data_IF_103650189302
#
_entry.id   IF_103650189302
#
_cell.length_a   1.000
_cell.length_b   1.000
_cell.length_c   1.000
_cell.angle_alpha   90.00
_cell.angle_beta   90.00
_cell.angle_gamma   90.00
#
_symmetry.space_group_name_H-M   'P 1'
#
loop_
_entity.id
_entity.type
_entity.pdbx_description
1 polymer ?
#
# COMPACT_ATOMS: atom_id res chain seq x y z
N UNK A 1 1.50 -37.17 -11.53
CA UNK A 1 1.46 -36.46 -10.46
C UNK A 1 1.12 -35.42 -10.77
N UNK A 2 0.11 -34.64 -10.99
CA UNK A 2 0.19 -33.21 -11.09
C UNK A 2 1.42 -32.17 -10.84
N UNK A 3 2.36 -31.40 -11.42
CA UNK A 3 3.10 -30.46 -10.54
C UNK A 3 2.58 -29.68 -10.64
N UNK A 4 2.38 -28.42 -9.74
CA UNK A 4 1.96 -27.51 -9.61
C UNK A 4 2.46 -26.31 -10.69
N UNK A 5 1.17 -25.23 -11.11
CA UNK A 5 1.38 -24.16 -11.85
C UNK A 5 2.26 -22.95 -10.36
N UNK A 6 3.06 -22.65 -10.18
CA UNK A 6 3.75 -21.59 -9.46
C UNK A 6 3.63 -20.23 -9.56
N UNK A 7 3.20 -19.96 -9.15
CA UNK A 7 3.54 -18.15 -8.58
C UNK A 7 3.72 -17.08 -9.64
N UNK A 8 3.23 -15.95 -9.70
CA UNK A 8 3.32 -14.77 -10.34
C UNK A 8 4.51 -14.03 -9.76
N UNK A 9 5.16 -13.60 -10.70
CA UNK A 9 6.71 -12.78 -10.48
C UNK A 9 6.21 -11.82 -11.42
N UNK A 10 5.60 -10.67 -11.71
CA UNK A 10 5.84 -9.91 -12.57
C UNK A 10 5.60 -9.87 -14.21
N UNK A 11 4.26 -10.31 -14.18
CA UNK A 11 3.57 -11.21 -15.49
C UNK A 11 4.04 -12.07 -16.05
N UNK A 12 5.15 -13.06 -15.35
CA UNK A 12 5.64 -14.42 -15.81
C UNK A 12 5.28 -15.52 -15.03
N UNK A 13 4.62 -16.65 -15.38
CA UNK A 13 4.34 -17.62 -14.86
C UNK A 13 5.73 -18.82 -15.38
N UNK A 14 5.33 -19.88 -14.80
CA UNK A 14 5.99 -21.30 -14.65
C UNK A 14 5.49 -22.26 -14.51
N UNK A 15 5.05 -22.78 -15.83
CA UNK A 15 4.46 -24.22 -16.23
C UNK A 15 5.37 -25.16 -15.44
N UNK A 16 5.49 -26.21 -14.87
CA UNK A 16 6.20 -27.60 -14.93
C UNK A 16 6.99 -27.81 -16.00
N UNK A 17 8.03 -28.76 -15.87
CA UNK A 17 8.40 -29.43 -17.35
C UNK A 17 7.48 -30.06 -18.31
N UNK A 18 7.24 -29.93 -19.59
CA UNK A 18 6.16 -30.91 -19.98
C UNK A 18 4.74 -30.18 -20.94
N UNK A 19 4.46 -28.90 -20.20
CA UNK A 19 3.39 -28.26 -20.46
C UNK A 19 3.39 -27.42 -21.75
N UNK A 20 2.90 -27.57 -23.11
CA UNK A 20 3.05 -26.50 -24.11
C UNK A 20 2.18 -25.90 -24.16
N UNK A 21 0.96 -25.79 -24.10
CA UNK A 21 0.04 -24.75 -24.13
C UNK A 21 -1.35 -24.28 -23.04
N UNK A 22 -0.58 -22.94 -22.41
CA UNK A 22 -1.34 -22.81 -21.30
C UNK A 22 -2.39 -21.62 -21.76
N UNK A 23 -3.43 -21.67 -21.27
CA UNK A 23 -4.54 -20.68 -21.99
C UNK A 23 -5.06 -19.96 -20.50
N UNK A 24 -5.43 -18.49 -19.97
CA UNK A 24 -5.68 -18.10 -18.77
C UNK A 24 -7.08 -16.93 -19.35
N UNK A 25 -7.70 -17.59 -18.55
CA UNK A 25 -9.29 -16.94 -18.46
C UNK A 25 -9.23 -15.60 -17.43
N UNK A 26 -9.61 -14.40 -17.68
CA UNK A 26 -10.19 -13.79 -16.43
C UNK A 26 -11.46 -13.23 -16.13
N UNK A 27 -12.07 -12.05 -15.30
CA UNK A 27 -13.10 -11.71 -14.82
C UNK A 27 -12.63 -10.22 -14.64
N UNK A 28 -13.13 -9.54 -15.25
CA UNK A 28 -13.13 -7.91 -15.06
C UNK A 28 -14.40 -7.57 -14.32
N UNK A 29 -14.45 -6.25 -13.60
CA UNK A 29 -15.03 -5.79 -12.43
C UNK A 29 -16.70 -6.47 -12.43
N UNK A 30 -17.34 -7.25 -11.37
CA UNK A 30 -18.68 -7.38 -10.90
C UNK A 30 -19.79 -7.74 -11.72
N UNK A 31 -19.77 -8.11 -13.33
CA UNK A 31 -20.57 -8.23 -13.83
C UNK A 31 -20.34 -9.21 -14.85
N UNK A 32 -18.70 -9.63 -15.35
CA UNK A 32 -18.70 -10.39 -16.42
C UNK A 32 -18.93 -11.76 -16.32
N UNK A 33 -18.96 -12.28 -17.25
CA UNK A 33 -18.27 -13.85 -18.05
C UNK A 33 -15.97 -13.76 -18.42
N UNK A 34 -16.03 -14.48 -17.95
CA UNK A 34 -14.80 -14.85 -17.76
C UNK A 34 -14.34 -14.48 -19.57
N UNK A 35 -12.99 -13.90 -20.12
CA UNK A 35 -12.41 -13.88 -20.81
C UNK A 35 -11.24 -14.64 -21.18
N UNK A 36 -11.22 -15.48 -22.56
CA UNK A 36 -10.02 -16.24 -22.38
C UNK A 36 -8.79 -15.91 -23.38
N UNK A 37 -7.74 -15.30 -22.74
CA UNK A 37 -6.41 -15.28 -23.62
C UNK A 37 -5.95 -16.41 -23.36
N UNK A 38 -4.73 -16.82 -24.90
CA UNK A 38 -3.45 -17.24 -25.19
C UNK A 38 -2.56 -16.94 -24.28
N UNK A 39 -1.57 -17.79 -23.63
CA UNK A 39 -0.03 -17.06 -23.15
C UNK A 39 0.56 -17.37 -24.40
N UNK A 40 1.53 -16.55 -25.11
CA UNK A 40 2.35 -16.70 -25.52
C UNK A 40 3.77 -17.26 -25.21
N UNK A 41 4.23 -18.04 -25.83
CA UNK A 41 5.97 -19.09 -24.95
C UNK A 41 6.85 -17.93 -25.14
N UNK A 42 7.50 -17.93 -24.16
CA UNK A 42 8.96 -17.15 -24.16
C UNK A 42 9.91 -18.23 -24.14
N UNK A 43 10.51 -19.13 -22.89
CA UNK A 43 11.40 -20.18 -22.57
C UNK A 43 11.00 -21.03 -21.87
N UNK A 44 11.88 -22.12 -21.99
CA UNK A 44 11.75 -23.53 -21.25
C UNK A 44 10.14 -23.39 -20.67
N UNK A 45 10.02 -23.32 -19.34
CA UNK A 45 8.73 -23.21 -18.87
C UNK A 45 7.92 -22.08 -18.67
N UNK A 46 8.22 -21.56 -19.14
CA UNK A 46 7.79 -19.70 -18.89
C UNK A 46 6.67 -19.15 -20.24
N UNK A 47 5.95 -18.67 -19.70
CA UNK A 47 5.00 -18.23 -20.55
C UNK A 47 4.53 -16.89 -20.49
N UNK A 48 4.26 -15.76 -21.08
CA UNK A 48 3.22 -14.66 -21.10
C UNK A 48 2.28 -14.60 -21.73
N UNK A 49 1.09 -13.62 -21.09
CA UNK A 49 -0.15 -13.30 -21.10
C UNK A 49 -0.13 -11.90 -20.97
N UNK A 50 -0.93 -11.33 -22.16
CA UNK A 50 -1.41 -9.70 -21.83
C UNK A 50 -2.77 -9.89 -22.12
N UNK A 51 -3.40 -8.99 -21.26
CA UNK A 51 -4.39 -8.64 -20.39
C UNK A 51 -4.77 -7.53 -19.42
N UNK A 52 -6.31 -7.75 -19.39
CA UNK A 52 -6.29 -6.17 -18.37
C UNK A 52 -6.79 -5.12 -19.32
N UNK A 53 -6.67 -5.30 -20.78
CA UNK A 53 -6.58 -3.61 -21.66
C UNK A 53 -8.63 -3.50 -21.53
N UNK A 54 -8.27 -2.25 -20.43
CA UNK A 54 -9.50 -1.59 -20.28
C UNK A 54 -9.66 -2.11 -18.45
N UNK A 55 -8.92 -2.66 -17.76
CA UNK A 55 -9.31 -2.31 -16.33
C UNK A 55 -8.43 -1.16 -15.85
N UNK A 56 -8.98 -0.08 -14.91
CA UNK A 56 -9.36 0.79 -14.18
C UNK A 56 -8.36 0.78 -12.83
N UNK A 57 -8.30 1.63 -12.52
CA UNK A 57 -7.60 2.00 -11.11
C UNK A 57 -8.69 1.35 -9.99
N UNK A 58 -8.45 0.27 -8.99
CA UNK A 58 -9.23 0.17 -7.83
C UNK A 58 -10.29 -1.12 -8.63
N UNK A 59 -9.92 -1.72 -9.65
CA UNK A 59 -10.63 -2.99 -10.33
C UNK A 59 -9.93 -3.75 -9.71
N UNK A 60 -10.62 -4.97 -8.98
CA UNK A 60 -9.97 -6.19 -8.51
C UNK A 60 -9.98 -6.94 -9.47
N UNK A 61 -9.17 -7.59 -10.36
CA UNK A 61 -9.11 -8.40 -11.25
C UNK A 61 -9.12 -9.96 -11.09
N UNK A 62 -9.68 -10.77 -11.31
CA UNK A 62 -9.75 -12.23 -11.06
C UNK A 62 -9.61 -13.40 -12.01
N UNK A 63 -8.54 -14.12 -12.08
CA UNK A 63 -8.18 -14.83 -13.06
C UNK A 63 -7.45 -16.67 -12.67
N UNK A 64 -7.71 -17.44 -13.60
CA UNK A 64 -7.02 -18.59 -13.53
C UNK A 64 -6.32 -18.93 -14.93
N UNK A 65 -5.54 -20.48 -14.56
CA UNK A 65 -4.91 -20.67 -15.95
C UNK A 65 -5.49 -21.91 -15.64
N UNK A 66 -5.59 -22.63 -17.22
CA UNK A 66 -5.64 -23.88 -17.68
C UNK A 66 -4.75 -24.13 -18.69
N UNK A 67 -3.99 -25.10 -18.20
CA UNK A 67 -2.71 -25.80 -19.04
C UNK A 67 -3.28 -27.70 -19.31
N UNK A 68 -2.39 -27.55 -20.56
CA UNK A 68 -2.42 -29.05 -21.12
C UNK A 68 -0.84 -29.40 -21.21
N UNK A 69 -1.05 -30.75 -20.80
CA UNK A 69 0.28 -31.28 -21.38
C UNK A 69 -0.11 -32.21 -22.53
N UNK A 70 1.65 -32.19 -23.44
CA UNK A 70 1.96 -33.13 -24.97
C UNK A 70 1.36 -34.71 -24.53
N UNK A 71 0.82 -35.34 -23.73
CA UNK A 71 0.17 -36.74 -23.54
C UNK A 71 -0.61 -36.80 -25.16
N UNK A 72 -0.74 -37.86 -25.31
CA UNK A 72 -1.57 -38.61 -26.34
C UNK A 72 -2.97 -38.91 -26.48
N UNK A 73 -3.21 -38.92 -24.72
CA UNK A 73 -4.72 -37.74 -24.17
C UNK A 73 -4.28 -36.86 -23.96
N UNK A 74 -4.48 -35.82 -23.58
CA UNK A 74 -3.35 -34.50 -22.94
C UNK A 74 -4.52 -34.88 -21.42
N UNK A 75 -3.19 -34.45 -20.29
CA UNK A 75 -3.84 -33.70 -19.01
C UNK A 75 -4.23 -32.78 -18.81
N UNK A 76 -5.69 -32.25 -18.72
CA UNK A 76 -5.56 -31.01 -18.47
C UNK A 76 -6.22 -30.11 -17.10
N UNK A 77 -5.62 -28.94 -16.41
CA UNK A 77 -5.79 -28.73 -15.70
C UNK A 77 -5.71 -27.62 -14.76
N UNK A 78 -6.09 -26.70 -14.03
CA UNK A 78 -6.43 -25.31 -13.51
C UNK A 78 -5.98 -25.12 -12.12
N UNK A 79 -5.18 -23.86 -12.14
CA UNK A 79 -4.69 -23.57 -11.10
C UNK A 79 -5.31 -21.89 -10.79
N UNK A 80 -5.70 -21.72 -9.70
CA UNK A 80 -6.58 -22.28 -9.07
C UNK A 80 -7.12 -23.43 -9.49
N UNK A 81 -7.27 -24.48 -8.98
CA UNK A 81 -8.09 -25.53 -9.30
C UNK A 81 -9.38 -25.95 -8.56
N UNK A 82 -9.84 -25.40 -7.63
CA UNK A 82 -11.17 -25.55 -6.84
C UNK A 82 -11.94 -25.31 -6.99
N UNK A 83 -13.14 -26.36 -7.16
CA UNK A 83 -14.40 -26.13 -8.52
C UNK A 83 -14.30 -26.34 -9.94
N UNK A 84 -13.21 -25.53 -10.20
CA UNK A 84 -12.92 -25.56 -11.52
C UNK A 84 -13.14 -27.42 -12.46
N UNK A 85 -14.19 -27.42 -13.22
CA UNK A 85 -14.62 -28.25 -13.90
C UNK A 85 -15.12 -28.03 -15.77
N UNK A 86 -15.12 -29.50 -16.16
CA UNK A 86 -15.42 -29.35 -17.84
C UNK A 86 -14.23 -28.74 -18.56
N UNK A 87 -13.12 -29.59 -18.39
CA UNK A 87 -11.72 -29.61 -18.54
C UNK A 87 -11.71 -29.40 -20.55
N UNK A 88 -11.27 -28.89 -21.32
CA UNK A 88 -11.09 -29.23 -22.60
C UNK A 88 -9.61 -29.12 -23.22
N UNK A 89 -9.20 -29.86 -24.24
CA UNK A 89 -7.66 -29.88 -24.54
C UNK A 89 -7.86 -29.37 -25.72
N UNK A 90 -6.74 -28.30 -26.22
CA UNK A 90 -6.51 -27.64 -28.13
C UNK A 90 -8.02 -26.85 -28.15
N UNK A 91 -8.31 -25.63 -27.81
CA UNK A 91 -7.24 -24.78 -26.71
C UNK A 91 -8.07 -25.96 -25.22
N UNK A 92 -6.87 -25.45 -24.07
CA UNK A 92 -7.21 -25.70 -23.07
C UNK A 92 -8.05 -24.96 -22.69
N UNK A 93 -9.04 -25.20 -21.54
CA UNK A 93 -10.17 -24.42 -21.19
C UNK A 93 -10.97 -25.29 -20.24
N UNK A 94 -11.69 -24.33 -19.35
CA UNK A 94 -12.39 -25.04 -18.12
C UNK A 94 -14.12 -24.10 -18.34
N UNK A 95 -15.07 -25.42 -18.80
CA UNK A 95 -16.20 -25.02 -19.03
C UNK A 95 -16.89 -23.96 -17.44
N UNK A 96 -16.25 -24.64 -16.35
CA UNK A 96 -16.64 -24.26 -15.04
C UNK A 96 -15.69 -23.42 -14.18
N UNK A 97 -15.61 -22.41 -14.53
CA UNK A 97 -14.55 -21.28 -13.77
C UNK A 97 -14.26 -22.35 -12.06
N UNK A 98 -13.09 -21.82 -11.83
CA UNK A 98 -12.36 -22.46 -9.87
C UNK A 98 -13.61 -21.58 -9.43
N UNK A 99 -13.61 -21.79 -8.37
CA UNK A 99 -14.87 -20.87 -6.84
C UNK A 99 -14.10 -20.52 -6.52
N UNK A 100 -12.57 -19.95 -6.12
CA UNK A 100 -11.48 -19.16 -5.52
C UNK A 100 -10.19 -18.55 -6.97
N UNK A 101 -10.47 -18.17 -7.34
CA UNK A 101 -9.74 -17.77 -8.63
C UNK A 101 -8.58 -16.77 -7.72
N UNK A 102 -7.10 -16.60 -8.15
CA UNK A 102 -6.75 -15.26 -7.69
C UNK A 102 -6.56 -14.32 -8.69
N UNK A 103 -6.54 -13.30 -7.50
CA UNK A 103 -6.45 -11.84 -7.95
C UNK A 103 -5.63 -10.91 -7.28
N UNK A 104 -5.69 -9.57 -8.52
CA UNK A 104 -5.05 -8.91 -7.91
C UNK A 104 -5.46 -7.78 -7.74
N UNK A 105 -5.16 -6.25 -7.82
CA UNK A 105 -5.89 -4.80 -7.75
C UNK A 105 -5.28 -3.98 -8.86
N UNK A 106 -5.54 -3.17 -9.43
CA UNK A 106 -5.01 -2.56 -10.14
C UNK A 106 -4.93 -1.09 -9.11
N UNK A 107 -3.84 -0.73 -8.74
CA UNK A 107 -3.38 1.09 -7.84
C UNK A 107 -3.39 1.74 -8.83
N UNK A 108 -3.91 3.09 -9.02
CA UNK A 108 -3.02 4.35 -9.22
C UNK A 108 -1.67 4.54 -8.86
N UNK A 109 -0.47 5.19 -9.62
CA UNK A 109 1.03 5.90 -9.42
C UNK A 109 0.67 7.05 -8.37
N UNK A 110 1.07 7.20 -7.26
CA UNK A 110 1.16 8.53 -6.75
C UNK A 110 2.84 8.75 -7.11
N UNK A 111 2.39 9.86 -8.64
CA UNK A 111 3.84 10.19 -9.12
C UNK A 111 5.15 10.77 -8.21
N UNK A 112 6.21 10.29 -8.18
CA UNK A 112 7.47 11.33 -7.53
C UNK A 112 7.60 12.44 -7.39
N UNK A 113 7.13 13.52 -6.41
CA UNK A 113 6.88 14.66 -6.33
C UNK A 113 6.48 15.35 -4.99
N UNK A 114 6.90 16.85 -5.39
CA UNK A 114 6.34 17.63 -3.94
C UNK A 114 4.71 18.18 -4.10
N UNK A 115 3.65 17.37 -3.23
CA UNK A 115 2.48 17.83 -3.13
C UNK A 115 1.81 18.80 -2.46
N UNK A 116 1.43 19.95 -2.57
CA UNK A 116 1.24 21.07 -1.49
C UNK A 116 0.08 20.90 -0.65
N UNK A 117 -0.09 21.28 0.58
CA UNK A 117 -1.20 21.28 1.06
C UNK A 117 -1.39 23.08 2.09
N UNK A 118 -2.56 23.16 2.09
CA UNK A 118 -2.72 22.99 0.82
C UNK A 118 -2.72 23.11 -0.53
N UNK A 119 -3.28 22.59 -1.28
CA UNK A 119 -3.24 23.10 -2.75
C UNK A 119 -3.72 21.71 -3.62
N UNK A 120 -2.48 20.77 -4.26
CA UNK A 120 -2.47 19.00 -4.35
C UNK A 120 -3.81 18.18 -3.97
N UNK A 121 -3.58 18.35 -2.86
CA UNK A 121 -4.49 17.92 -2.13
C UNK A 121 -5.21 19.18 -0.48
N UNK A 122 -6.42 18.57 -0.12
CA UNK A 122 -6.73 20.33 0.98
C UNK A 122 -6.33 19.80 2.49
N UNK A 123 -6.20 18.74 2.55
CA UNK A 123 -5.69 18.66 3.49
C UNK A 123 -4.71 17.12 4.32
N UNK A 124 -3.92 17.07 4.46
CA UNK A 124 -3.05 15.91 5.48
C UNK A 124 -4.06 14.36 5.12
N UNK A 125 -5.60 14.62 5.80
CA UNK A 125 -6.09 13.48 5.91
C UNK A 125 -6.64 12.86 4.47
N UNK A 126 -6.26 14.15 3.57
CA UNK A 126 -6.64 14.09 2.05
C UNK A 126 -5.63 12.90 1.52
N UNK A 127 -4.40 13.60 1.57
CA UNK A 127 -3.24 13.57 1.19
C UNK A 127 -3.12 11.53 1.55
N UNK A 128 -3.07 11.21 3.04
CA UNK A 128 -2.25 10.03 3.51
C UNK A 128 -3.12 8.88 2.85
N UNK A 129 -4.45 8.76 2.84
CA UNK A 129 -5.44 7.87 2.11
C UNK A 129 -4.79 7.46 0.66
N UNK A 130 -4.32 8.51 -0.04
CA UNK A 130 -3.21 8.32 -1.48
C UNK A 130 -2.05 7.63 -1.37
N UNK A 131 -1.52 7.92 -0.28
CA UNK A 131 -0.09 7.51 0.07
C UNK A 131 -0.25 6.55 0.57
N UNK A 132 -1.56 5.48 1.19
CA UNK A 132 -1.66 4.30 2.31
C UNK A 132 -1.85 3.59 0.67
N UNK A 133 -2.97 3.57 -0.10
CA UNK A 133 -3.28 2.86 -1.11
C UNK A 133 -2.80 2.34 -2.79
N UNK A 134 -1.89 3.80 -2.62
CA UNK A 134 -1.28 3.83 -4.45
C UNK A 134 -0.05 3.46 -4.50
N UNK A 135 0.57 3.02 -5.69
CA UNK A 135 1.86 2.82 -5.81
C UNK A 135 2.77 4.32 -5.89
N UNK A 136 4.07 3.64 -5.48
CA UNK A 136 4.99 4.81 -4.99
C UNK A 136 5.74 5.37 -6.55
N UNK A 137 5.38 5.87 -7.10
CA UNK A 137 7.03 6.54 -8.40
C UNK A 137 8.44 7.02 -8.19
N UNK A 138 8.01 6.82 -6.66
CA UNK A 138 9.43 8.06 -6.50
C UNK A 138 9.23 8.18 -5.12
N UNK A 139 10.21 8.95 -4.71
CA UNK A 139 9.80 9.93 -3.63
C UNK A 139 8.76 11.19 -3.26
N UNK A 140 7.86 11.25 -2.07
CA UNK A 140 6.81 11.61 -1.79
C UNK A 140 7.26 12.55 -1.04
N UNK A 141 6.85 13.85 -1.44
CA UNK A 141 6.77 14.70 -0.14
C UNK A 141 5.21 15.81 -0.18
N UNK A 142 4.78 16.04 0.87
CA UNK A 142 3.75 16.61 1.24
C UNK A 142 4.43 17.61 1.96
N UNK A 143 4.01 18.71 1.12
CA UNK A 143 4.68 20.01 1.53
C UNK A 143 3.31 21.42 2.44
N UNK A 144 3.84 21.56 3.48
CA UNK A 144 2.59 22.05 3.99
C UNK A 144 2.71 23.79 3.82
N UNK A 145 2.18 24.65 3.31
CA UNK A 145 1.86 25.81 2.12
C UNK A 145 1.17 26.42 3.35
N UNK A 146 1.40 28.21 3.06
CA UNK A 146 0.77 28.89 3.31
C UNK A 146 -0.71 28.63 2.97
N UNK A 147 -1.61 28.97 4.19
CA UNK A 147 -2.96 28.54 4.53
C UNK A 147 -3.10 27.35 4.97
N UNK A 148 -2.26 26.57 5.78
CA UNK A 148 -2.60 25.16 6.25
C UNK A 148 -3.12 25.31 7.49
N UNK A 149 -4.42 24.93 7.69
CA UNK A 149 -4.84 24.87 9.12
C UNK A 149 -5.24 23.80 9.66
N UNK A 150 -4.77 23.28 10.60
CA UNK A 150 -5.43 22.37 11.28
C UNK A 150 -6.75 21.89 11.78
N UNK A 151 -7.75 22.95 11.65
CA UNK A 151 -8.93 23.32 11.78
C UNK A 151 -9.82 22.29 10.56
N UNK A 152 -8.94 22.05 9.74
CA UNK A 152 -9.21 21.43 8.53
C UNK A 152 -9.19 19.87 8.85
N UNK A 153 -8.40 19.73 9.58
CA UNK A 153 -7.71 17.94 10.04
C UNK A 153 -8.66 17.24 10.96
N UNK A 154 -8.93 15.86 10.43
CA UNK A 154 -9.29 15.30 11.17
C UNK A 154 -7.95 13.97 11.63
N UNK A 155 -8.09 13.71 13.03
CA UNK A 155 -7.05 13.01 13.94
C UNK A 155 -7.77 11.70 14.37
N UNK A 156 -6.45 10.56 14.39
CA UNK A 156 -5.30 10.30 13.82
C UNK A 156 -5.13 10.45 12.09
N UNK A 157 -4.56 11.38 11.97
CA UNK A 157 -3.48 11.14 10.36
C UNK A 157 -2.74 9.91 10.40
N UNK A 158 -3.21 8.98 9.81
CA UNK A 158 -2.34 7.47 10.00
C UNK A 158 -1.53 7.45 8.79
N UNK A 159 -0.81 7.08 8.54
CA UNK A 159 0.45 6.67 7.95
C UNK A 159 0.39 5.36 7.61
N UNK A 160 -0.10 4.26 7.02
CA UNK A 160 -0.06 3.37 7.14
C UNK A 160 1.32 2.42 6.54
N UNK A 161 1.67 1.22 7.08
CA UNK A 161 2.82 0.44 5.69
C UNK A 161 2.13 0.37 3.93
N UNK A 162 2.98 0.75 3.51
CA UNK A 162 3.12 1.13 2.27
C UNK A 162 3.93 0.26 1.36
N UNK A 163 3.31 -1.15 0.47
CA UNK A 163 4.54 -2.13 0.28
C UNK A 163 5.15 -2.30 -0.69
N UNK A 164 5.29 -0.46 -1.51
CA UNK A 164 5.90 -0.06 -2.46
C UNK A 164 7.19 0.96 -1.63
N UNK A 165 7.43 1.31 -0.88
CA UNK A 165 7.94 2.23 0.62
C UNK A 165 9.65 1.23 0.22
N UNK A 166 10.69 2.27 0.30
CA UNK A 166 11.65 1.61 0.25
C UNK A 166 12.72 2.95 0.41
N UNK A 167 13.91 2.68 0.13
CA UNK A 167 15.28 3.66 0.65
C UNK A 167 15.17 4.87 -0.95
N UNK A 168 14.69 4.15 -2.11
CA UNK A 168 13.68 5.58 -2.95
C UNK A 168 12.85 6.15 -2.73
N UNK A 169 11.84 5.26 -2.43
CA UNK A 169 10.29 5.67 -2.78
C UNK A 169 9.57 6.00 -0.73
N UNK A 170 10.72 6.90 -0.64
CA UNK A 170 9.89 7.61 0.69
C UNK A 170 9.09 8.36 0.62
N UNK A 171 8.36 8.53 2.14
CA UNK A 171 7.37 9.74 2.35
C UNK A 171 8.30 10.76 2.94
N UNK A 172 8.31 12.01 2.62
CA UNK A 172 8.70 12.83 4.03
C UNK A 172 7.60 14.35 4.48
N UNK A 173 6.89 14.78 5.21
CA UNK A 173 6.62 15.89 5.83
C UNK A 173 6.93 16.86 5.87
N UNK A 174 6.70 17.94 5.40
CA UNK A 174 7.75 19.14 5.91
C UNK A 174 6.83 20.45 6.12
N UNK A 175 7.21 21.45 6.36
CA UNK A 175 6.83 23.13 6.00
C UNK A 175 7.19 23.07 4.49
N UNK A 176 6.51 24.18 3.56
CA UNK A 176 7.41 24.67 2.56
C UNK A 176 8.22 26.07 3.08
N UNK A 177 8.68 26.27 2.09
CA UNK A 177 9.77 27.62 2.75
C UNK A 177 9.32 28.69 3.49
N UNK A 178 9.78 29.28 4.39
CA UNK A 178 9.08 30.45 4.94
C UNK A 178 8.06 30.16 5.51
N UNK A 179 7.36 29.01 5.42
CA UNK A 179 6.28 28.64 6.28
C UNK A 179 6.54 28.17 7.74
N UNK A 180 5.67 28.25 8.75
CA UNK A 180 5.66 27.82 10.28
C UNK A 180 4.64 27.33 10.88
N UNK A 181 3.86 26.09 9.95
CA UNK A 181 2.63 25.18 9.89
C UNK A 181 2.66 24.68 11.48
N UNK A 182 1.37 25.06 11.87
CA UNK A 182 0.72 24.12 13.35
C UNK A 182 0.12 23.05 13.08
N UNK A 183 0.21 21.58 13.39
CA UNK A 183 -0.20 20.48 13.45
C UNK A 183 -1.19 20.76 14.60
N UNK A 184 -2.07 20.75 15.11
CA UNK A 184 -2.74 20.66 16.37
C UNK A 184 -4.31 20.32 16.36
N UNK A 185 -5.09 19.73 17.69
CA UNK A 185 -5.83 18.69 17.75
C UNK A 185 -5.84 18.26 19.19
N UNK A 186 -6.67 17.94 19.90
CA UNK A 186 -7.29 16.90 20.82
C UNK A 186 -7.96 15.61 20.86
N UNK A 187 -6.65 14.58 20.98
CA UNK A 187 -6.47 12.99 20.87
C UNK A 187 -6.67 12.38 21.83
N UNK A 188 -7.56 12.04 22.91
CA UNK A 188 -6.99 11.12 23.95
C UNK A 188 -6.30 9.84 23.39
N UNK A 189 -5.68 9.31 24.13
CA UNK A 189 -5.61 8.18 24.10
C UNK A 189 -4.36 7.69 22.39
N UNK A 190 -3.98 8.96 22.18
CA UNK A 190 -3.71 8.22 20.99
C UNK A 190 -2.79 9.24 20.42
N UNK A 191 -2.05 9.83 18.99
CA UNK A 191 -1.10 10.92 18.53
C UNK A 191 -1.80 11.48 17.10
N UNK A 192 -1.83 12.62 16.90
CA UNK A 192 -2.28 13.58 15.96
C UNK A 192 -1.44 12.52 14.43
N UNK A 193 -0.78 12.40 14.95
CA UNK A 193 0.24 11.91 13.77
C UNK A 193 0.36 10.11 13.92
N UNK A 194 -0.02 9.38 13.37
CA UNK A 194 0.51 8.12 13.49
C UNK A 194 1.61 7.25 12.83
N UNK A 195 2.01 6.58 12.83
CA UNK A 195 3.09 5.52 11.67
C UNK A 195 3.09 4.39 11.75
N UNK A 196 1.89 3.86 11.27
CA UNK A 196 1.36 2.52 11.98
C UNK A 196 1.79 1.48 10.95
N UNK A 197 3.09 0.62 11.02
CA UNK A 197 4.04 0.00 10.78
C UNK A 197 4.03 0.67 9.31
N UNK A 198 4.15 1.86 9.27
CA UNK A 198 4.93 2.62 8.06
C UNK A 198 6.39 2.86 8.47
N UNK A 199 7.31 2.21 6.91
CA UNK A 199 8.48 2.98 7.00
C UNK A 199 8.86 3.30 5.73
N UNK A 200 10.15 4.08 6.05
CA UNK A 200 10.56 4.82 5.18
C UNK A 200 9.97 6.22 5.01
N UNK A 201 8.99 6.77 6.99
CA UNK A 201 8.78 8.01 6.33
C UNK A 201 9.58 8.78 7.50
N UNK A 202 9.62 10.33 6.98
CA UNK A 202 10.35 11.44 7.65
C UNK A 202 9.11 12.52 7.79
N UNK A 203 9.17 12.58 9.16
CA UNK A 203 8.92 14.03 9.53
C UNK A 203 10.15 15.02 9.53
N UNK A 204 10.09 15.99 9.21
CA UNK A 204 10.93 16.84 9.19
C UNK A 204 10.44 18.70 9.03
N UNK A 205 9.94 19.18 10.30
CA UNK A 205 9.96 20.46 10.80
C UNK A 205 10.70 21.87 10.32
N UNK A 206 11.90 21.48 9.48
CA UNK A 206 12.73 22.64 8.52
C UNK A 206 12.04 23.03 7.26
N UNK A 207 11.80 24.21 7.51
CA UNK A 207 11.42 25.06 5.87
C UNK A 207 12.89 25.54 5.41
N UNK A 208 13.80 25.45 5.66
CA UNK A 208 15.00 26.03 5.04
C UNK A 208 15.83 24.68 4.82
N UNK A 209 15.77 23.53 5.21
CA UNK A 209 16.63 22.07 4.90
C UNK A 209 18.00 21.99 5.32
N UNK A 210 17.64 23.05 6.56
CA UNK A 210 18.54 22.90 7.77
C UNK A 210 18.27 22.13 9.16
N UNK A 211 18.29 23.20 10.37
CA UNK A 211 17.94 22.45 11.48
C UNK A 211 16.73 23.64 12.09
N UNK A 212 16.11 24.59 11.44
CA UNK A 212 15.45 25.52 12.55
C UNK A 212 14.01 24.02 12.43
N UNK A 213 13.57 24.64 13.17
CA UNK A 213 11.97 24.17 13.81
C UNK A 213 10.57 24.80 13.44
N UNK A 214 10.33 24.74 12.50
CA UNK A 214 9.26 25.32 11.63
C UNK A 214 8.17 24.99 11.85
N UNK A 215 7.93 23.58 11.84
CA UNK A 215 6.86 22.75 12.10
C UNK A 215 6.67 22.48 13.40
N UNK A 216 5.54 22.79 14.09
CA UNK A 216 4.89 23.02 15.28
C UNK A 216 3.64 21.29 15.72
N UNK A 217 4.07 20.36 16.25
CA UNK A 217 2.94 19.72 16.40
C UNK A 217 2.56 19.51 18.08
N UNK A 218 0.87 20.25 18.16
CA UNK A 218 0.36 19.92 19.49
C UNK A 218 -0.52 18.97 19.68
N UNK A 219 -0.28 18.28 20.55
CA UNK A 219 -1.59 17.66 21.11
C UNK A 219 -2.38 18.21 22.51
N UNK A 220 -3.58 19.24 22.31
CA UNK A 220 -4.52 19.62 23.66
C UNK A 220 -4.94 18.89 24.51
N UNK A 221 -5.28 17.28 23.97
CA UNK A 221 -6.11 16.49 24.84
C UNK A 221 -5.53 16.64 26.13
N UNK A 222 -6.55 15.97 27.39
CA UNK A 222 -5.53 15.75 28.70
C UNK A 222 -5.58 14.45 29.38
N UNK A 223 -6.14 13.81 28.51
CA UNK A 223 -5.70 12.22 28.49
C UNK A 223 -5.18 11.62 28.03
N UNK A 224 -4.00 11.39 28.58
CA UNK A 224 -3.05 10.63 27.27
C UNK A 224 -2.67 10.83 26.81
N UNK A 225 -2.37 12.11 25.75
CA UNK A 225 -2.37 12.85 24.65
C UNK A 225 -1.16 12.27 24.13
N UNK A 226 -0.81 12.19 22.24
CA UNK A 226 0.46 12.30 21.81
C UNK A 226 0.49 13.04 20.72
N UNK A 227 2.21 13.27 20.33
CA UNK A 227 1.86 14.27 18.84
C UNK A 227 2.22 13.20 17.84
N UNK A 228 3.34 12.78 18.11
CA UNK A 228 3.49 11.38 17.09
C UNK A 228 3.51 10.07 17.67
N UNK A 229 3.60 9.56 17.06
CA UNK A 229 3.06 7.93 17.10
C UNK A 229 3.90 6.57 16.39
N UNK A 230 4.85 6.07 16.46
CA UNK A 230 5.43 5.06 15.60
C UNK A 230 5.38 3.70 16.24
N UNK A 231 4.37 2.87 15.66
CA UNK A 231 3.76 1.90 16.12
C UNK A 231 4.00 0.83 14.96
N UNK A 232 4.12 -0.18 15.98
CA UNK A 232 4.74 -1.47 15.59
C UNK A 232 3.37 -2.28 15.44
N UNK A 233 3.33 -3.27 14.32
CA UNK A 233 1.79 -4.08 13.60
C UNK A 233 2.17 -5.43 14.69
N UNK A 234 3.20 -5.39 15.01
CA UNK A 234 3.76 -6.96 15.89
C UNK A 234 4.94 -7.45 15.49
N UNK A 235 5.15 -8.63 15.57
CA UNK A 235 6.30 -9.11 15.58
C UNK A 235 6.90 -9.47 14.18
N UNK A 236 8.05 -8.93 13.60
CA UNK A 236 8.54 -8.54 12.41
C UNK A 236 8.08 -7.69 11.43
N UNK A 237 6.74 -7.06 12.39
CA UNK A 237 6.11 -5.77 11.55
C UNK A 237 6.14 -4.55 12.29
N UNK A 238 7.32 -4.07 12.16
CA UNK A 238 7.75 -3.18 13.26
C UNK A 238 7.65 -1.73 12.08
N UNK A 239 8.21 -0.26 12.55
CA UNK A 239 7.67 1.01 11.93
C UNK A 239 9.32 1.28 11.63
N UNK A 240 9.94 1.19 11.05
CA UNK A 240 11.23 1.02 10.08
C UNK A 240 11.91 2.08 9.24
N UNK A 241 12.65 2.64 9.93
CA UNK A 241 13.91 3.44 9.16
C UNK A 241 12.75 5.08 8.94
N UNK A 242 12.26 5.34 10.13
CA UNK A 242 11.28 6.51 10.55
C UNK A 242 12.30 7.42 10.93
N UNK A 243 12.15 8.71 10.49
CA UNK A 243 12.77 10.18 10.92
C UNK A 243 11.78 11.15 11.44
N UNK A 244 11.55 11.29 12.42
CA UNK A 244 11.16 12.74 13.05
C UNK A 244 12.20 13.45 13.79
N UNK A 245 12.57 14.87 13.11
CA UNK A 245 13.39 15.50 12.60
C UNK A 245 13.04 17.10 12.72
N UNK A 246 13.96 17.99 13.24
CA UNK A 246 13.38 19.50 13.23
C UNK A 246 11.89 19.88 13.66
N UNK A 247 11.36 18.99 14.50
CA UNK A 247 10.04 19.32 14.77
C UNK A 247 9.92 19.71 16.38
N UNK A 248 8.63 21.02 16.73
CA UNK A 248 8.32 20.97 18.15
C UNK A 248 7.20 20.51 18.17
N UNK A 249 7.36 19.25 18.82
CA UNK A 249 6.22 18.48 19.62
C UNK A 249 5.62 18.49 20.68
N UNK A 250 4.50 19.08 20.87
CA UNK A 250 4.53 19.09 22.52
C UNK A 250 2.92 18.89 22.63
N UNK A 251 2.82 18.14 24.41
CA UNK A 251 1.32 17.87 24.66
C UNK A 251 0.74 18.68 25.81
N UNK A 252 0.67 19.89 25.29
CA UNK A 252 0.15 21.30 26.38
C UNK A 252 -1.06 20.95 27.07
N UNK A 253 -1.97 19.88 26.88
CA UNK A 253 -3.16 19.97 27.50
C UNK A 253 -3.00 18.71 28.33
N UNK A 254 -1.95 17.81 28.65
CA UNK A 254 -1.91 17.02 29.86
C UNK A 254 -1.94 17.26 31.25
N UNK A 255 -2.95 17.05 31.81
CA UNK A 255 -2.71 16.62 33.43
C UNK A 255 -2.47 15.69 34.15
N UNK A 256 -1.78 15.01 33.25
CA UNK A 256 -1.36 13.42 33.72
C UNK A 256 -0.43 12.91 33.26
N UNK A 257 0.64 11.90 34.31
CA UNK A 257 2.20 11.32 33.90
C UNK A 257 1.95 10.50 32.37
N UNK A 258 1.02 10.31 31.30
CA UNK A 258 0.78 9.36 30.10
C UNK A 258 1.09 10.60 29.04
N UNK A 259 1.47 11.17 29.07
CA UNK A 259 1.91 12.75 28.29
C UNK A 259 2.92 12.17 27.34
N UNK A 260 3.17 12.22 25.86
CA UNK A 260 4.24 11.67 24.61
C UNK A 260 4.45 12.92 23.76
N UNK A 261 5.25 13.65 23.70
CA UNK A 261 5.55 14.34 22.86
C UNK A 261 5.76 13.32 21.22
N UNK A 262 6.45 12.10 21.40
CA UNK A 262 6.91 10.77 20.57
C UNK A 262 6.63 9.60 21.61
N UNK A 263 5.91 8.98 20.43
CA UNK A 263 5.77 7.67 21.25
C UNK A 263 6.09 6.50 20.21
N UNK A 264 7.12 5.30 20.54
CA UNK A 264 7.57 4.47 20.07
C UNK A 264 6.82 3.46 20.42
N UNK A 265 5.89 2.02 20.69
CA UNK A 265 5.18 1.06 20.67
C UNK A 265 4.68 0.10 19.87
N UNK A 266 3.98 -0.74 20.19
CA UNK A 266 3.00 -1.82 19.60
C UNK A 266 2.08 -1.08 19.37
N UNK A 267 0.67 -1.84 19.11
CA UNK A 267 -0.43 -1.71 18.79
C UNK A 267 -1.27 -0.84 19.96
N UNK A 268 -0.53 -0.62 21.07
CA UNK A 268 -1.29 0.29 22.05
C UNK A 268 0.04 1.34 22.56
N UNK A 269 -0.46 2.49 22.73
CA UNK A 269 0.85 3.69 22.63
C UNK A 269 0.93 3.25 24.41
N UNK A 270 0.49 3.22 25.57
CA UNK A 270 0.19 2.24 26.46
C UNK A 270 0.86 0.82 26.95
N UNK A 271 2.04 0.39 26.04
CA UNK A 271 2.65 -0.51 26.97
C UNK A 271 4.17 -0.47 27.85
N UNK A 272 3.57 -0.49 28.98
CA UNK A 272 4.19 0.02 30.43
C UNK A 272 5.83 0.16 30.43
N UNK A 273 6.35 0.94 30.88
CA UNK A 273 7.53 0.56 32.12
C UNK A 273 9.14 0.30 31.26
#
# INVERSE_FOLDING_TARGET
MVQNLDRIDHGRFRCANNWSRPSCSLLEDQCGSYAAVTGSFVSGSNYSFTFGAGAVASDVVSYYIVAQDLAGTPNVSAFPSTGGAGFTATPPAASTPPTTPSTYSIQTLLAAGTYSIPGDYATLMAAVPDYNTKCLGGAIVFELTSGYSSASETYPITVNANGGASATNTLTIRPATGQTPTISGSLANGALIKLNGADFVTINGSNSGGTDRSLTITNTATTAPCGVWISSLGNGAGALNNTVSNCSVNTNGATIATAYGIAVSGLTIHSSR
#
